data_IF_240672951810
#
_entry.id   IF_240672951810
#
_cell.length_a   1.000
_cell.length_b   1.000
_cell.length_c   1.000
_cell.angle_alpha   90.00
_cell.angle_beta   90.00
_cell.angle_gamma   90.00
#
_symmetry.space_group_name_H-M   'P 1'
#
loop_
_entity.id
_entity.type
_entity.pdbx_description
1 polymer ?
#
# COMPACT_ATOMS: atom_id res chain seq x y z
N UNK A 1 -16.92 -15.81 -16.06
CA UNK A 1 -16.22 -16.28 -14.71
C UNK A 1 -17.52 -15.09 -13.79
N UNK A 2 -18.30 -15.88 -13.20
CA UNK A 2 -18.99 -14.70 -12.52
C UNK A 2 -18.43 -14.91 -11.29
N UNK A 3 -18.52 -13.39 -11.15
CA UNK A 3 -17.44 -13.08 -10.07
C UNK A 3 -18.59 -12.55 -8.65
N UNK A 4 -18.37 -13.43 -7.57
CA UNK A 4 -19.28 -13.43 -7.31
C UNK A 4 -19.41 -11.68 -6.35
N UNK A 5 -20.08 -11.17 -5.60
CA UNK A 5 -20.00 -9.25 -5.22
C UNK A 5 -18.98 -9.27 -3.84
N UNK A 6 -18.72 -10.58 -3.52
CA UNK A 6 -18.01 -10.08 -2.34
C UNK A 6 -16.41 -10.75 -2.93
N UNK A 7 -16.40 -11.60 -3.70
CA UNK A 7 -14.92 -12.07 -4.49
C UNK A 7 -14.72 -10.74 -5.11
N UNK A 8 -15.46 -9.66 -5.88
CA UNK A 8 -15.44 -8.54 -6.57
C UNK A 8 -14.37 -7.68 -5.60
N UNK A 9 -15.33 -7.41 -4.36
CA UNK A 9 -14.88 -5.93 -3.36
C UNK A 9 -13.59 -6.50 -2.88
N UNK A 10 -13.13 -8.18 -2.68
CA UNK A 10 -11.87 -8.64 -1.63
C UNK A 10 -10.61 -8.09 -3.22
N UNK A 11 -11.13 -8.15 -3.91
CA UNK A 11 -10.10 -7.84 -5.12
C UNK A 11 -10.27 -6.32 -5.29
N UNK A 12 -11.31 -5.57 -5.07
CA UNK A 12 -10.94 -4.33 -5.61
C UNK A 12 -10.00 -3.68 -4.01
N UNK A 13 -10.33 -3.85 -2.86
CA UNK A 13 -9.91 -3.41 -2.26
C UNK A 13 -8.22 -3.86 -1.85
N UNK A 14 -8.04 -4.51 -2.48
CA UNK A 14 -6.76 -5.30 -1.81
C UNK A 14 -5.55 -4.76 -3.56
N UNK A 15 -6.34 -4.59 -4.44
CA UNK A 15 -5.77 -4.07 -5.61
C UNK A 15 -5.38 -2.25 -5.31
N UNK A 16 -6.48 -1.83 -4.83
CA UNK A 16 -6.80 -0.10 -4.09
C UNK A 16 -5.35 -0.33 -3.67
N UNK A 17 -5.72 -1.22 -2.55
CA UNK A 17 -3.96 -1.04 -1.31
C UNK A 17 -2.96 -1.08 -1.96
N UNK A 18 -2.80 -2.20 -3.30
CA UNK A 18 -1.36 -2.03 -3.71
C UNK A 18 -1.13 -0.76 -4.49
N UNK A 19 -1.98 -0.40 -5.41
CA UNK A 19 -2.07 1.18 -5.93
C UNK A 19 -1.30 2.15 -5.35
N UNK A 20 -2.09 2.27 -4.01
CA UNK A 20 -2.05 3.34 -3.06
C UNK A 20 -0.81 3.45 -2.55
N UNK A 21 0.03 2.47 -2.12
CA UNK A 21 1.26 1.86 -1.71
C UNK A 21 2.55 2.37 -2.09
N UNK A 22 1.97 2.15 -3.90
CA UNK A 22 2.80 2.30 -5.14
C UNK A 22 3.05 4.16 -5.56
N UNK A 23 1.84 4.51 -4.78
CA UNK A 23 1.58 5.87 -4.94
C UNK A 23 2.46 6.96 -3.84
N UNK A 24 2.46 6.02 -2.85
CA UNK A 24 3.68 6.45 -1.72
C UNK A 24 4.69 6.83 -2.14
N UNK A 25 5.54 5.24 -2.64
CA UNK A 25 6.80 5.18 -2.69
C UNK A 25 7.10 6.26 -3.90
N UNK A 26 5.77 6.50 -5.23
CA UNK A 26 6.39 7.61 -6.14
C UNK A 26 6.54 9.24 -5.58
N UNK A 27 5.41 9.47 -4.08
CA UNK A 27 5.85 10.82 -3.74
C UNK A 27 6.84 10.68 -3.11
N UNK A 28 7.12 9.52 -2.11
CA UNK A 28 8.95 9.64 -1.59
C UNK A 28 9.56 9.86 -2.53
N UNK A 29 10.08 9.26 -3.58
CA UNK A 29 10.88 9.98 -4.69
C UNK A 29 10.66 11.13 -5.59
N UNK A 30 9.51 11.44 -5.69
CA UNK A 30 9.21 12.70 -6.26
C UNK A 30 9.94 13.64 -4.91
N UNK A 31 9.51 14.05 -3.69
CA UNK A 31 10.20 14.26 -2.44
C UNK A 31 11.14 14.43 -1.86
N UNK A 32 12.16 13.09 -2.14
CA UNK A 32 13.55 12.88 -1.64
C UNK A 32 14.58 13.46 -2.55
N UNK A 33 13.85 13.02 -4.29
CA UNK A 33 15.06 12.92 -5.55
C UNK A 33 16.05 11.48 -5.09
N UNK A 34 16.46 11.96 -6.14
CA UNK A 34 17.56 10.38 -7.09
C UNK A 34 18.45 10.12 -5.78
N UNK A 35 18.98 10.95 -4.92
CA UNK A 35 20.35 10.77 -3.88
C UNK A 35 19.77 10.06 -2.59
N UNK A 36 18.05 10.09 -2.03
CA UNK A 36 17.25 9.81 -1.27
C UNK A 36 17.60 10.38 0.35
N UNK A 37 19.12 10.21 0.48
CA UNK A 37 19.63 10.39 1.95
C UNK A 37 19.28 9.28 3.01
N UNK A 38 19.95 9.78 3.80
CA UNK A 38 19.06 9.03 5.51
C UNK A 38 17.81 9.22 5.55
N UNK A 39 17.50 9.95 4.68
CA UNK A 39 15.89 10.94 5.57
C UNK A 39 14.98 9.88 4.38
N UNK A 40 15.31 9.84 3.47
CA UNK A 40 14.39 9.25 2.52
C UNK A 40 14.41 7.78 2.49
N UNK A 41 15.88 7.27 2.90
CA UNK A 41 15.87 5.88 3.45
C UNK A 41 14.83 5.35 3.93
N UNK A 42 14.59 6.17 5.74
CA UNK A 42 14.21 6.21 6.59
C UNK A 42 12.73 6.15 6.26
N UNK A 43 12.08 7.08 5.26
CA UNK A 43 10.97 7.45 4.46
C UNK A 43 10.33 6.37 4.25
N UNK A 44 11.21 5.62 3.50
CA UNK A 44 11.13 4.03 2.29
C UNK A 44 10.26 3.05 3.40
N UNK A 45 11.47 3.12 4.36
CA UNK A 45 11.33 1.79 5.84
C UNK A 45 10.25 2.43 6.66
N UNK A 46 9.58 3.32 6.66
CA UNK A 46 8.47 4.19 7.33
C UNK A 46 7.32 3.60 6.06
N UNK A 47 7.12 3.83 5.21
CA UNK A 47 5.97 3.47 4.25
C UNK A 47 6.01 1.28 4.09
N UNK A 48 7.14 1.14 3.96
CA UNK A 48 6.60 -0.32 4.06
C UNK A 48 5.97 -1.06 5.55
N UNK A 49 6.41 -0.16 6.42
CA UNK A 49 5.88 -0.49 7.82
C UNK A 49 4.73 -0.09 8.00
N UNK A 50 4.40 1.20 7.87
CA UNK A 50 2.76 1.76 7.13
C UNK A 50 2.16 0.53 6.37
N UNK A 51 2.55 0.16 5.41
CA UNK A 51 1.92 -0.78 4.44
C UNK A 51 1.78 -2.14 4.87
N UNK A 52 2.60 -2.66 5.39
CA UNK A 52 2.30 -4.21 6.40
C UNK A 52 1.04 -3.58 6.93
N UNK A 53 0.89 -2.90 8.32
CA UNK A 53 -0.26 -2.16 9.07
C UNK A 53 -1.61 -2.40 8.48
N UNK A 54 -1.24 -1.59 7.28
CA UNK A 54 -2.25 -1.57 6.61
C UNK A 54 -2.70 -2.73 6.30
N UNK A 55 -2.15 -3.22 5.62
CA UNK A 55 -2.74 -5.06 4.47
C UNK A 55 -3.31 -5.95 6.02
N UNK A 56 -2.71 -5.23 6.97
CA UNK A 56 -3.21 -6.39 8.55
C UNK A 56 -4.82 -5.56 8.87
N UNK A 57 -4.71 -4.37 8.88
CA UNK A 57 -6.02 -4.03 8.72
C UNK A 57 -6.94 -4.21 7.76
N UNK A 58 -6.53 -4.06 6.91
CA UNK A 58 -7.82 -4.73 4.90
C UNK A 58 -7.74 -5.87 5.64
N UNK A 59 -6.66 -7.01 6.10
CA UNK A 59 -7.10 -8.69 6.49
C UNK A 59 -8.26 -8.40 7.23
N UNK A 60 -7.98 -7.58 8.83
CA UNK A 60 -9.06 -8.09 9.76
C UNK A 60 -10.57 -7.20 8.66
N UNK A 61 -10.33 -5.84 8.25
CA UNK A 61 -11.49 -5.37 7.56
C UNK A 61 -12.59 -6.63 6.60
N UNK A 62 -11.53 -7.17 5.69
CA UNK A 62 -11.90 -8.09 4.89
C UNK A 62 -12.43 -9.58 5.53
N UNK A 63 -12.24 -9.84 6.59
CA UNK A 63 -11.89 -11.16 7.66
C UNK A 63 -13.14 -11.76 8.00
N UNK A 64 -14.38 -10.47 7.16
CA UNK A 64 -15.43 -11.29 8.03
C UNK A 64 -16.76 -11.06 6.72
#
# INVERSE_FOLDING_TARGET
MDIDAEMRRKIVVSTSSVLLFLAVFVGIGLSFGPDFGSQGALALVAAIALFILAMGGVGIFLGE
#
